data_IF_137918141259
#
_entry.id   IF_137918141259
#
_cell.length_a   1.000
_cell.length_b   1.000
_cell.length_c   1.000
_cell.angle_alpha   90.00
_cell.angle_beta   90.00
_cell.angle_gamma   90.00
#
_symmetry.space_group_name_H-M   'P 1'
#
loop_
_entity.id
_entity.type
_entity.pdbx_description
1 polymer ?
#
# COMPACT_ATOMS: atom_id res chain seq x y z
N UNK A 1 41.80 35.80 -1.33
CA UNK A 1 40.18 36.11 -1.00
C UNK A 1 39.70 35.33 -2.07
N UNK A 2 40.08 35.61 -3.63
CA UNK A 2 39.23 34.76 -4.84
C UNK A 2 38.88 33.25 -4.12
N UNK A 3 39.54 32.48 -4.15
CA UNK A 3 39.29 30.98 -3.01
C UNK A 3 38.69 31.11 -2.43
N UNK A 4 37.83 31.82 -1.72
CA UNK A 4 36.64 31.72 -0.48
C UNK A 4 35.51 32.45 -1.12
N UNK A 5 35.64 33.56 -2.03
CA UNK A 5 34.89 33.82 -2.95
C UNK A 5 34.10 32.65 -3.75
N UNK A 6 34.78 32.02 -4.70
CA UNK A 6 34.76 30.92 -5.73
C UNK A 6 33.91 29.81 -5.20
N UNK A 7 34.41 29.11 -3.37
CA UNK A 7 34.24 28.15 -2.54
C UNK A 7 32.41 28.66 -2.41
N UNK A 8 32.06 29.70 -1.73
CA UNK A 8 31.01 30.61 -1.70
C UNK A 8 30.19 30.91 -2.65
N UNK A 9 30.50 30.78 -3.78
CA UNK A 9 29.10 30.79 -5.12
C UNK A 9 29.38 29.72 -5.81
N UNK A 10 30.29 28.95 -5.69
CA UNK A 10 29.37 27.17 -5.83
C UNK A 10 29.28 26.69 -4.74
N UNK A 11 29.67 26.52 -3.58
CA UNK A 11 28.21 26.54 -2.42
C UNK A 11 26.81 26.88 -2.32
N UNK A 12 26.91 28.05 -2.76
CA UNK A 12 24.74 28.57 -2.94
C UNK A 12 24.99 28.10 -4.58
N UNK A 13 25.48 27.33 -5.14
CA UNK A 13 25.35 26.99 -6.58
C UNK A 13 24.99 28.34 -7.73
N UNK A 14 25.51 29.08 -7.60
CA UNK A 14 25.15 30.48 -8.51
C UNK A 14 25.47 30.39 -9.77
N UNK A 15 27.41 30.04 -9.73
CA UNK A 15 28.59 29.76 -10.98
C UNK A 15 28.71 31.25 -11.35
N UNK A 16 28.77 32.21 -10.96
CA UNK A 16 28.66 33.59 -11.82
C UNK A 16 29.91 33.22 -12.86
N UNK A 17 31.32 32.87 -12.89
CA UNK A 17 32.06 32.42 -13.64
C UNK A 17 33.18 33.62 -14.37
N UNK A 18 33.21 33.98 -12.94
CA UNK A 18 34.34 35.20 -12.96
C UNK A 18 35.82 34.68 -12.04
N UNK A 19 35.21 33.21 -11.42
CA UNK A 19 36.66 32.93 -11.22
C UNK A 19 36.48 31.37 -11.14
N UNK A 20 37.64 30.78 -11.84
CA UNK A 20 37.39 29.23 -12.63
C UNK A 20 38.46 28.69 -12.04
N UNK A 21 38.23 27.79 -11.51
CA UNK A 21 39.73 26.50 -11.49
C UNK A 21 40.27 26.06 -12.47
N UNK A 22 41.46 26.58 -12.88
CA UNK A 22 41.99 25.75 -14.05
C UNK A 22 42.93 24.45 -13.60
N UNK A 23 43.67 24.37 -12.28
CA UNK A 23 43.64 23.39 -11.92
C UNK A 23 43.24 21.72 -11.91
N UNK A 24 43.46 20.80 -11.95
CA UNK A 24 42.70 19.32 -11.52
C UNK A 24 42.62 19.29 -9.77
N UNK A 25 43.26 19.69 -8.99
CA UNK A 25 42.83 19.70 -8.05
C UNK A 25 41.80 21.12 -7.36
N UNK A 26 41.59 21.88 -8.22
CA UNK A 26 41.06 23.27 -7.87
C UNK A 26 39.52 22.50 -8.28
N UNK A 27 38.94 21.75 -9.30
CA UNK A 27 37.81 21.36 -10.01
C UNK A 27 37.38 20.12 -9.28
N UNK A 28 38.63 19.53 -8.72
CA UNK A 28 38.09 18.47 -7.60
C UNK A 28 37.26 19.33 -6.30
N UNK A 29 37.94 20.17 -6.01
CA UNK A 29 37.41 21.15 -4.66
C UNK A 29 35.76 21.40 -4.85
N UNK A 30 36.30 22.18 -6.07
CA UNK A 30 35.10 22.82 -6.96
C UNK A 30 33.56 21.88 -6.56
N UNK A 31 34.03 20.57 -7.33
CA UNK A 31 32.60 19.18 -7.60
C UNK A 31 32.03 19.10 -6.10
N UNK A 32 32.96 18.69 -5.40
CA UNK A 32 32.91 18.51 -3.81
C UNK A 32 32.24 19.30 -3.24
N UNK A 33 32.55 20.70 -2.95
CA UNK A 33 32.11 21.38 -2.64
C UNK A 33 30.68 21.72 -3.00
N UNK A 34 30.44 21.92 -4.01
CA UNK A 34 28.91 22.08 -5.17
C UNK A 34 27.88 20.67 -4.58
N UNK A 35 28.42 19.97 -4.49
CA UNK A 35 27.41 18.43 -4.05
C UNK A 35 27.28 18.76 -2.48
N UNK A 36 28.04 19.06 -1.72
CA UNK A 36 28.20 19.68 -0.03
C UNK A 36 26.73 21.01 0.13
N UNK A 37 27.31 21.52 -1.10
CA UNK A 37 26.17 22.16 -1.18
C UNK A 37 24.12 22.16 -1.06
N UNK A 38 25.24 21.40 -2.04
CA UNK A 38 23.34 20.70 -2.92
C UNK A 38 22.52 19.67 -1.78
N UNK A 39 23.52 19.08 -1.12
CA UNK A 39 22.85 18.32 0.25
C UNK A 39 22.41 19.47 1.15
N UNK A 40 23.49 20.33 1.55
CA UNK A 40 23.32 21.33 2.75
C UNK A 40 21.63 21.77 2.09
N UNK A 41 21.44 22.24 1.25
CA UNK A 41 20.13 22.77 0.68
C UNK A 41 18.89 22.20 0.61
N UNK A 42 18.81 20.62 0.21
CA UNK A 42 18.39 19.37 0.99
C UNK A 42 17.60 19.23 2.29
N UNK A 43 18.54 19.25 3.37
CA UNK A 43 18.95 19.28 4.27
C UNK A 43 18.20 20.59 4.82
N UNK A 44 17.68 21.64 4.97
CA UNK A 44 17.68 22.91 4.69
C UNK A 44 15.84 22.27 4.32
N UNK A 45 15.58 22.37 3.49
CA UNK A 45 14.42 22.79 2.88
C UNK A 45 13.59 20.97 3.84
N UNK A 46 14.35 19.95 4.08
CA UNK A 46 13.20 19.42 4.29
C UNK A 46 13.17 19.44 5.80
N UNK A 47 14.19 20.30 6.78
CA UNK A 47 13.73 20.70 8.20
C UNK A 47 12.73 21.92 8.17
N UNK A 48 13.05 22.42 7.14
CA UNK A 48 11.81 23.34 7.14
C UNK A 48 10.66 22.90 6.84
N UNK A 49 10.47 21.97 6.04
CA UNK A 49 8.96 20.91 5.20
C UNK A 49 8.39 20.75 6.78
N UNK A 50 9.30 20.13 7.72
CA UNK A 50 8.90 19.39 9.00
C UNK A 50 8.46 20.27 10.14
N UNK A 51 8.65 21.95 10.06
CA UNK A 51 8.60 22.95 10.54
C UNK A 51 7.45 23.34 10.00
N UNK A 52 6.89 23.52 9.15
CA UNK A 52 5.82 24.10 8.61
C UNK A 52 4.36 23.04 8.44
N UNK A 53 4.84 21.87 8.43
CA UNK A 53 3.88 20.64 8.86
C UNK A 53 3.08 21.39 10.41
N UNK A 54 2.18 22.02 10.24
CA UNK A 54 1.42 22.31 11.58
C UNK A 54 1.45 21.14 11.81
N UNK A 55 1.84 21.37 13.51
CA UNK A 55 1.51 20.64 14.67
C UNK A 55 0.37 20.11 14.98
N UNK A 56 0.26 19.24 15.24
CA UNK A 56 -1.82 18.68 14.96
C UNK A 56 -2.76 19.46 16.22
N UNK A 57 -1.95 20.45 17.27
CA UNK A 57 -2.25 21.30 18.09
C UNK A 57 -3.27 22.60 16.93
N UNK A 58 -2.02 23.21 16.43
CA UNK A 58 -2.19 24.43 15.38
C UNK A 58 -3.05 23.72 14.71
N UNK A 59 -3.02 22.33 13.83
CA UNK A 59 -4.50 22.23 13.43
C UNK A 59 -5.56 22.38 13.46
N UNK A 60 -5.17 21.73 14.90
CA UNK A 60 -7.03 21.87 15.74
C UNK A 60 -7.40 23.02 15.90
N UNK A 61 -6.76 23.96 16.18
CA UNK A 61 -7.11 25.40 16.25
C UNK A 61 -7.75 25.92 14.84
N UNK A 62 -6.76 25.88 13.95
CA UNK A 62 -7.16 26.65 12.65
C UNK A 62 -8.49 25.68 11.82
N UNK A 63 -8.76 24.32 12.28
CA UNK A 63 -9.78 23.73 12.02
C UNK A 63 -11.03 24.04 12.54
N UNK A 64 -11.03 24.52 13.91
CA UNK A 64 -11.89 25.33 14.26
C UNK A 64 -11.64 26.46 14.20
N UNK A 65 -10.99 27.48 13.38
CA UNK A 65 -11.55 28.85 13.30
C UNK A 65 -12.05 29.12 12.36
N UNK A 66 -11.36 28.21 11.17
CA UNK A 66 -11.97 27.83 9.60
C UNK A 66 -13.94 27.53 9.55
N UNK A 67 -14.12 26.16 10.86
CA UNK A 67 -15.20 26.31 11.17
C UNK A 67 -16.26 27.11 11.79
N UNK A 68 -15.45 27.77 12.67
CA UNK A 68 -16.47 29.18 13.33
C UNK A 68 -16.65 30.14 12.09
N UNK A 69 -15.65 30.75 11.03
CA UNK A 69 -15.73 31.45 9.95
C UNK A 69 -16.90 30.78 8.99
N UNK A 70 -16.48 29.44 8.44
CA UNK A 70 -17.71 29.09 7.55
C UNK A 70 -18.70 28.83 8.09
N UNK A 71 -19.17 28.65 9.69
CA UNK A 71 -20.44 28.87 10.09
C UNK A 71 -21.08 30.66 10.17
N UNK A 72 -20.83 31.35 10.27
CA UNK A 72 -20.70 33.06 10.19
C UNK A 72 -20.90 32.76 9.16
N UNK A 73 -20.09 32.94 8.08
CA UNK A 73 -20.42 32.98 6.66
C UNK A 73 -21.52 32.58 5.82
N UNK A 74 -22.17 31.62 6.18
CA UNK A 74 -23.68 30.85 5.68
C UNK A 74 -24.63 31.47 6.66
N UNK A 75 -24.70 32.22 7.83
CA UNK A 75 -25.66 32.64 8.17
C UNK A 75 -25.76 33.93 7.30
N UNK A 76 -24.61 34.89 7.30
CA UNK A 76 -24.62 36.11 6.71
C UNK A 76 -25.05 35.94 5.29
N UNK A 77 -24.76 35.11 4.24
CA UNK A 77 -25.07 35.34 3.55
C UNK A 77 -26.86 34.84 2.89
N UNK A 78 -27.09 33.82 4.13
CA UNK A 78 -28.86 33.61 4.14
C UNK A 78 -29.06 34.39 4.64
N UNK A 79 -29.10 35.09 5.45
CA UNK A 79 -29.69 37.03 5.91
C UNK A 79 -29.35 37.45 4.68
N UNK A 80 -28.38 37.84 4.37
CA UNK A 80 -28.55 38.64 2.90
C UNK A 80 -29.65 38.40 1.78
N UNK A 81 -29.63 37.04 1.33
CA UNK A 81 -30.23 36.29 0.29
C UNK A 81 -32.14 36.63 1.00
N UNK A 82 -32.49 36.48 2.35
CA UNK A 82 -33.73 37.07 2.63
C UNK A 82 -34.23 37.99 2.35
N UNK A 83 -33.11 39.22 2.96
CA UNK A 83 -32.97 40.97 2.95
C UNK A 83 -32.90 40.85 1.65
N UNK A 84 -32.74 40.75 0.79
CA UNK A 84 -32.63 41.32 -1.06
C UNK A 84 -34.23 40.92 -1.05
N UNK A 85 -34.56 39.35 -1.08
CA UNK A 85 -35.48 38.99 -1.53
C UNK A 85 -36.88 39.80 -1.14
N UNK A 86 -36.47 40.11 -0.11
CA UNK A 86 -37.68 41.16 0.88
C UNK A 86 -38.16 42.52 0.05
N UNK A 87 -36.48 43.00 -0.10
CA UNK A 87 -36.38 44.48 -0.86
C UNK A 87 -37.44 44.36 -2.26
N UNK A 88 -36.65 43.48 -2.89
CA UNK A 88 -37.02 43.11 -4.64
C UNK A 88 -38.61 43.40 -4.39
N UNK A 89 -39.05 42.04 -3.14
CA UNK A 89 -40.68 41.87 -3.15
C UNK A 89 -41.20 43.04 -3.10
N UNK A 90 -40.92 44.02 -2.00
CA UNK A 90 -41.31 45.39 -1.97
C UNK A 90 -41.23 46.49 -3.02
N UNK A 91 -39.96 46.39 -3.42
CA UNK A 91 -40.09 47.53 -4.60
C UNK A 91 -40.90 46.87 -5.81
N UNK A 92 -41.20 45.59 -6.18
CA UNK A 92 -41.81 45.32 -7.47
C UNK A 92 -43.29 44.86 -6.97
N UNK A 93 -43.79 44.73 -5.94
CA UNK A 93 -44.93 44.50 -5.68
C UNK A 93 -46.12 45.63 -4.58
N UNK A 94 -45.51 46.51 -3.77
CA UNK A 94 -46.29 47.43 -2.47
C UNK A 94 -45.01 48.88 -2.88
N UNK A 95 -44.42 48.69 -3.82
CA UNK A 95 -44.53 50.24 -3.71
C UNK A 95 -45.65 50.66 -4.73
N UNK A 96 -45.81 52.44 -4.41
CA UNK A 96 -47.12 52.51 -5.61
C UNK A 96 -46.29 53.08 -7.24
N UNK A 97 -45.29 53.17 -7.25
CA UNK A 97 -44.04 53.52 -8.61
C UNK A 97 -42.98 51.93 -8.56
N UNK A 98 -42.96 51.65 -9.70
CA UNK A 98 -41.68 50.76 -9.77
C UNK A 98 -40.69 51.28 -10.47
N UNK A 99 -39.57 51.30 -9.59
CA UNK A 99 -38.33 51.74 -9.77
C UNK A 99 -37.69 50.55 -10.31
N UNK A 100 -37.31 50.54 -11.58
CA UNK A 100 -36.49 49.49 -12.21
C UNK A 100 -34.99 49.28 -11.95
N UNK A 101 -34.35 50.93 -11.26
CA UNK A 101 -32.88 50.62 -11.23
C UNK A 101 -32.63 50.06 -9.74
N UNK A 102 -33.81 50.80 -8.86
CA UNK A 102 -33.06 49.81 -7.28
C UNK A 102 -34.10 48.61 -7.63
N UNK A 103 -34.54 47.64 -8.57
CA UNK A 103 -34.82 46.38 -8.52
C UNK A 103 -33.47 45.79 -9.22
N UNK A 104 -33.45 46.47 -10.13
CA UNK A 104 -32.24 45.96 -11.02
C UNK A 104 -31.06 45.56 -9.73
N UNK A 105 -30.71 46.61 -8.71
CA UNK A 105 -29.61 46.65 -7.69
C UNK A 105 -29.64 45.31 -6.91
N UNK A 106 -31.04 45.07 -6.50
CA UNK A 106 -31.16 44.57 -5.22
C UNK A 106 -31.15 42.83 -5.91
N UNK A 107 -31.92 42.58 -7.18
CA UNK A 107 -31.48 41.22 -7.94
C UNK A 107 -29.92 41.30 -8.11
N UNK A 108 -28.90 41.94 -8.27
CA UNK A 108 -28.04 41.42 -8.57
C UNK A 108 -26.97 41.41 -7.21
N UNK A 109 -27.52 42.16 -6.18
CA UNK A 109 -27.01 41.43 -4.21
C UNK A 109 -27.31 40.20 -4.24
N UNK A 110 -28.70 40.08 -4.66
CA UNK A 110 -29.37 38.68 -4.68
C UNK A 110 -28.52 37.16 -5.05
N UNK A 111 -28.10 37.89 -6.28
CA UNK A 111 -27.91 36.78 -7.00
C UNK A 111 -26.36 36.74 -6.53
N UNK A 112 -25.49 37.55 -6.08
CA UNK A 112 -24.33 37.59 -5.55
C UNK A 112 -24.65 36.56 -3.80
N UNK A 113 -25.13 37.36 -3.09
CA UNK A 113 -26.03 36.30 -1.81
C UNK A 113 -25.69 34.76 -2.11
N UNK A 114 -26.57 34.71 -3.05
CA UNK A 114 -26.81 32.72 -3.61
C UNK A 114 -25.79 32.14 -4.08
N UNK A 115 -24.59 33.00 -5.08
CA UNK A 115 -23.72 32.53 -5.21
C UNK A 115 -22.62 32.36 -4.22
N UNK A 116 -22.03 33.33 -3.21
CA UNK A 116 -21.46 33.37 -1.89
C UNK A 116 -22.26 31.54 -0.77
N UNK A 117 -23.42 32.04 -0.75
CA UNK A 117 -23.91 31.23 -0.22
C UNK A 117 -23.62 29.41 -0.66
N UNK A 118 -23.70 29.12 -2.08
CA UNK A 118 -23.67 28.37 -3.20
C UNK A 118 -21.82 27.64 -2.90
N UNK A 119 -21.22 28.85 -2.87
CA UNK A 119 -19.63 28.65 -2.67
C UNK A 119 -19.05 27.93 -1.21
N UNK A 120 -19.77 28.77 -0.30
CA UNK A 120 -19.56 28.27 1.17
C UNK A 120 -19.92 26.93 1.12
N UNK A 121 -21.36 26.33 0.68
CA UNK A 121 -21.98 25.11 0.56
C UNK A 121 -21.50 24.09 0.05
N UNK A 122 -20.81 24.63 -0.91
CA UNK A 122 -19.32 23.75 -1.58
C UNK A 122 -18.08 23.35 -1.10
N UNK A 123 -17.57 24.36 -0.39
CA UNK A 123 -16.29 24.14 0.41
C UNK A 123 -16.47 23.18 1.52
N UNK A 124 -17.89 22.96 2.45
CA UNK A 124 -18.26 22.71 3.83
C UNK A 124 -18.53 20.89 3.05
N UNK A 125 -18.46 20.88 1.53
CA UNK A 125 -19.35 19.55 1.49
C UNK A 125 -18.13 18.94 1.09
N UNK A 126 -17.05 19.48 0.38
CA UNK A 126 -15.61 19.04 -0.18
C UNK A 126 -15.22 18.60 1.55
N UNK A 127 -15.25 19.44 2.16
CA UNK A 127 -14.78 19.38 3.41
C UNK A 127 -15.17 17.69 4.08
N UNK A 128 -16.46 17.41 4.35
CA UNK A 128 -17.20 16.25 4.64
C UNK A 128 -16.82 14.76 4.03
N UNK A 129 -16.85 15.26 2.12
CA UNK A 129 -16.29 14.36 1.73
C UNK A 129 -14.55 13.74 1.82
N UNK A 130 -13.85 14.57 2.05
CA UNK A 130 -12.50 14.28 2.65
C UNK A 130 -12.87 13.78 3.93
N UNK A 131 -13.43 13.81 5.04
CA UNK A 131 -13.71 13.17 6.15
C UNK A 131 -14.52 11.62 6.22
N UNK A 132 -15.04 12.05 4.91
CA UNK A 132 -15.03 10.25 4.80
C UNK A 132 -14.57 9.70 4.01
N UNK A 133 -13.73 10.36 3.60
CA UNK A 133 -12.70 8.80 2.26
C UNK A 133 -11.52 8.74 3.73
N UNK A 134 -11.38 9.02 4.44
CA UNK A 134 -10.71 9.04 5.71
C UNK A 134 -11.00 7.41 6.48
N UNK A 135 -12.84 7.67 6.76
CA UNK A 135 -13.71 7.12 7.41
C UNK A 135 -13.65 5.78 6.47
N UNK A 136 -13.97 5.65 5.72
CA UNK A 136 -13.68 4.77 4.48
C UNK A 136 -12.59 3.89 4.46
N UNK A 137 -11.55 4.62 4.35
CA UNK A 137 -10.01 4.21 4.39
C UNK A 137 -10.11 2.66 5.82
N UNK A 138 -10.97 3.37 7.23
CA UNK A 138 -9.98 2.81 8.28
C UNK A 138 -11.05 1.65 7.91
N UNK A 139 -12.16 1.75 7.66
CA UNK A 139 -13.31 0.50 6.92
C UNK A 139 -12.37 -0.45 6.46
N UNK A 140 -11.97 0.32 5.39
CA UNK A 140 -10.93 -0.70 4.59
C UNK A 140 -10.20 -1.78 5.51
N UNK A 141 -9.42 -0.77 6.48
CA UNK A 141 -7.87 -1.41 6.66
C UNK A 141 -8.98 -2.79 7.90
N UNK A 142 -10.03 -2.12 8.35
CA UNK A 142 -10.62 -3.35 9.47
C UNK A 142 -11.03 -4.72 8.40
N UNK A 143 -11.37 -4.31 7.48
CA UNK A 143 -12.01 -5.54 6.79
C UNK A 143 -10.74 -6.31 5.74
N UNK A 144 -9.34 -5.49 5.38
CA UNK A 144 -8.64 -5.57 5.38
C UNK A 144 -7.68 -6.71 6.16
N UNK A 145 -7.51 -6.47 7.63
CA UNK A 145 -7.44 -7.90 8.63
C UNK A 145 -7.86 -9.03 8.35
N UNK A 146 -9.40 -8.65 8.66
CA UNK A 146 -10.51 -9.87 8.51
C UNK A 146 -10.13 -10.78 7.59
N UNK A 147 -10.01 -10.51 6.38
CA UNK A 147 -9.67 -11.10 5.57
C UNK A 147 -8.18 -11.66 5.37
N UNK A 148 -7.05 -11.16 5.96
CA UNK A 148 -5.42 -11.36 5.99
C UNK A 148 -5.58 -12.94 7.09
N UNK A 149 -6.71 -12.12 8.43
CA UNK A 149 -6.54 -13.34 9.70
C UNK A 149 -7.40 -14.80 9.05
N UNK A 150 -8.47 -14.78 8.07
CA UNK A 150 -9.13 -15.88 7.57
C UNK A 150 -7.76 -16.43 6.35
N UNK A 151 -7.40 -15.58 5.73
CA UNK A 151 -6.30 -16.56 4.54
C UNK A 151 -4.82 -16.98 5.42
N UNK A 152 -4.66 -16.40 6.53
CA UNK A 152 -3.65 -16.83 7.67
C UNK A 152 -4.17 -18.42 8.15
N UNK A 153 -5.07 -18.56 8.22
CA UNK A 153 -6.00 -19.57 8.92
C UNK A 153 -6.09 -20.63 8.06
N UNK A 154 -6.59 -20.20 6.69
CA UNK A 154 -6.49 -21.06 5.65
C UNK A 154 -5.10 -21.74 5.30
N UNK A 155 -4.11 -20.57 5.49
CA UNK A 155 -2.53 -21.17 5.21
C UNK A 155 -2.44 -22.28 5.77
N UNK A 156 -2.83 -21.88 7.53
CA UNK A 156 -2.34 -22.71 8.60
C UNK A 156 -3.08 -24.07 8.51
N UNK A 157 -4.13 -24.18 7.96
CA UNK A 157 -4.43 -25.73 7.60
C UNK A 157 -3.97 -26.09 6.36
N UNK A 158 -3.81 -25.51 5.47
CA UNK A 158 -3.40 -26.47 4.42
C UNK A 158 -1.52 -26.63 4.65
N UNK A 159 -0.78 -25.73 5.49
CA UNK A 159 0.29 -26.44 6.08
C UNK A 159 0.57 -27.88 6.87
N UNK A 160 -0.97 -27.97 7.21
CA UNK A 160 -0.97 -29.04 8.20
C UNK A 160 -1.41 -30.10 7.38
N UNK A 161 -2.00 -29.83 6.24
CA UNK A 161 -2.38 -31.09 5.47
C UNK A 161 -1.33 -31.73 4.46
N UNK A 162 -0.18 -30.73 4.36
CA UNK A 162 1.33 -31.07 3.40
C UNK A 162 2.33 -31.27 4.29
N UNK A 163 1.78 -31.49 5.83
CA UNK A 163 2.95 -32.07 6.60
C UNK A 163 2.39 -33.71 6.68
N UNK A 164 1.19 -33.57 6.84
CA UNK A 164 0.70 -34.75 7.49
C UNK A 164 0.86 -35.73 5.82
N UNK A 165 0.22 -35.22 4.52
CA UNK A 165 0.92 -36.12 3.52
C UNK A 165 2.26 -36.27 3.07
N UNK A 166 2.90 -35.34 3.87
CA UNK A 166 4.49 -35.76 3.76
C UNK A 166 4.70 -36.83 4.76
N UNK A 167 4.48 -36.86 6.22
CA UNK A 167 4.68 -38.14 7.13
C UNK A 167 3.91 -39.26 6.34
N UNK A 168 2.88 -38.98 6.09
CA UNK A 168 2.05 -40.50 4.85
C UNK A 168 3.43 -41.09 4.27
N UNK A 169 3.60 -40.34 2.97
CA UNK A 169 4.36 -40.70 2.20
C UNK A 169 5.85 -41.12 2.91
N UNK A 170 6.01 -40.71 3.79
CA UNK A 170 7.70 -40.86 4.43
C UNK A 170 7.53 -42.50 5.25
N UNK A 171 6.14 -42.80 5.75
CA UNK A 171 5.92 -44.19 6.38
C UNK A 171 5.68 -44.93 5.26
N UNK A 172 4.62 -44.42 3.64
CA UNK A 172 4.95 -45.69 2.59
C UNK A 172 6.04 -46.11 2.67
N UNK A 173 6.99 -45.25 2.04
CA UNK A 173 8.89 -45.36 2.03
C UNK A 173 9.34 -45.89 2.73
N UNK A 174 9.05 -46.31 3.97
CA UNK A 174 9.36 -47.02 5.03
C UNK A 174 9.06 -48.42 5.22
N UNK A 175 8.03 -48.53 4.84
CA UNK A 175 7.25 -49.61 4.52
C UNK A 175 7.51 -50.35 3.36
N UNK A 176 7.63 -49.92 2.31
CA UNK A 176 8.68 -50.77 1.38
C UNK A 176 9.82 -50.73 1.41
N UNK A 177 10.59 -49.82 1.94
CA UNK A 177 12.06 -50.37 2.31
C UNK A 177 12.56 -51.34 3.11
N UNK A 178 10.82 -52.00 4.11
CA UNK A 178 11.32 -53.18 5.26
C UNK A 178 10.37 -54.28 4.27
N UNK A 179 9.12 -54.41 3.57
CA UNK A 179 9.11 -55.67 2.75
C UNK A 179 9.41 -55.72 1.82
N UNK A 180 10.24 -54.96 0.99
CA UNK A 180 10.97 -55.55 -0.04
C UNK A 180 12.06 -56.46 0.23
N UNK A 181 12.91 -56.27 1.05
CA UNK A 181 13.72 -57.21 1.36
C UNK A 181 12.86 -58.63 2.23
N UNK A 182 12.42 -58.57 2.59
CA UNK A 182 11.34 -59.53 2.93
C UNK A 182 10.94 -60.47 2.01
N UNK A 183 9.72 -59.67 1.02
CA UNK A 183 9.91 -60.05 -0.26
C UNK A 183 10.79 -61.05 -0.99
N UNK A 184 12.20 -60.14 -1.20
CA UNK A 184 13.55 -60.73 -1.49
C UNK A 184 14.19 -62.05 -0.97
N UNK A 185 14.08 -62.12 0.30
CA UNK A 185 14.39 -62.99 1.46
C UNK A 185 13.22 -64.48 1.40
N UNK A 186 11.70 -64.05 1.38
CA UNK A 186 11.21 -65.27 0.73
C UNK A 186 11.29 -65.88 -0.27
N UNK A 187 10.64 -64.91 -1.41
CA UNK A 187 11.40 -66.14 -3.11
C UNK A 187 12.44 -66.52 -2.88
N UNK A 188 13.91 -65.89 -2.81
CA UNK A 188 15.02 -66.54 -2.51
C UNK A 188 14.95 -68.15 -2.18
N UNK A 189 14.26 -67.91 -0.60
CA UNK A 189 13.93 -69.03 -0.08
C UNK A 189 12.71 -70.35 -0.20
N UNK A 190 12.08 -69.71 -0.90
CA UNK A 190 11.08 -70.61 -1.78
C UNK A 190 12.06 -71.31 -3.16
N UNK A 191 12.57 -70.29 -3.92
CA UNK A 191 13.59 -70.34 -5.26
C UNK A 191 14.82 -71.52 -5.06
N UNK A 192 15.11 -71.75 -3.56
CA UNK A 192 16.25 -72.57 -2.95
C UNK A 192 15.29 -73.98 -2.62
N UNK A 193 14.10 -74.50 -1.80
CA UNK A 193 13.49 -75.39 -1.76
C UNK A 193 13.02 -75.98 -3.04
N UNK A 194 12.79 -75.00 -4.14
CA UNK A 194 11.77 -75.41 -5.22
C UNK A 194 13.19 -76.17 -5.94
N UNK A 195 14.42 -76.17 -6.26
CA UNK A 195 15.43 -75.98 -6.51
C UNK A 195 16.02 -77.62 -5.79
N UNK A 196 15.88 -77.77 -4.28
CA UNK A 196 16.01 -78.45 -3.65
C UNK A 196 15.09 -80.09 -4.14
N UNK A 197 13.73 -79.86 -4.43
CA UNK A 197 13.33 -81.18 -4.08
C UNK A 197 13.14 -81.16 -5.69
N UNK A 198 13.48 -80.71 -6.68
CA UNK A 198 13.79 -81.00 -8.40
C UNK A 198 14.98 -81.70 -8.37
N UNK A 199 15.73 -81.46 -7.35
CA UNK A 199 17.32 -82.28 -7.54
C UNK A 199 17.09 -83.59 -7.01
N UNK A 200 16.30 -83.99 -5.95
CA UNK A 200 16.19 -84.80 -5.36
C UNK A 200 14.96 -85.98 -6.04
N UNK A 201 14.70 -85.22 -7.23
CA UNK A 201 13.94 -85.66 -7.74
C UNK A 201 14.15 -86.25 -9.35
N UNK A 202 15.31 -85.72 -9.64
CA UNK A 202 16.26 -86.05 -10.78
C UNK A 202 16.88 -87.64 -9.66
N UNK A 203 17.53 -87.35 -8.89
CA UNK A 203 18.48 -88.30 -7.80
C UNK A 203 17.81 -89.52 -8.05
N UNK A 204 16.47 -89.49 -7.59
CA UNK A 204 15.23 -90.62 -7.57
C UNK A 204 15.20 -91.08 -9.23
N UNK A 205 14.96 -90.55 -9.94
CA UNK A 205 14.74 -91.04 -11.31
C UNK A 205 15.74 -91.55 -12.00
N UNK A 206 17.68 -91.01 -11.44
CA UNK A 206 18.79 -91.67 -12.14
C UNK A 206 18.79 -92.90 -11.28
N UNK A 207 18.33 -93.15 -9.91
CA UNK A 207 18.36 -94.71 -9.28
C UNK A 207 17.40 -95.50 -9.95
N UNK A 208 16.22 -95.33 -10.69
CA UNK A 208 15.01 -96.07 -10.92
C UNK A 208 15.11 -96.52 -12.37
N UNK A 209 16.09 -95.58 -12.96
CA UNK A 209 16.57 -95.99 -14.38
C UNK A 209 17.79 -96.93 -14.03
N UNK A 210 19.06 -96.65 -13.58
CA UNK A 210 19.99 -97.94 -12.75
C UNK A 210 19.39 -99.08 -12.50
N UNK A 211 18.14 -99.29 -11.69
CA UNK A 211 17.43 -100.65 -11.31
C UNK A 211 16.66 -101.13 -12.72
N UNK A 212 16.35 -100.36 -13.58
CA UNK A 212 15.49 -100.71 -14.58
C UNK A 212 16.46 -101.65 -16.05
N UNK A 213 17.86 -101.68 -15.86
CA UNK A 213 18.57 -101.92 -16.78
C UNK A 213 19.31 -103.18 -16.26
N UNK A 214 19.02 -103.44 -14.88
CA UNK A 214 19.10 -105.17 -14.29
C UNK A 214 18.09 -106.43 -14.65
N UNK A 215 17.47 -105.86 -15.35
CA UNK A 215 16.63 -107.01 -16.17
C UNK A 215 16.29 -107.23 -17.31
#
# INVERSE_FOLDING_TARGET
MEALWMVSVTFLSIGYGDVVPHTYCGRSICLLTGIMGAGCTVLVVAVVARKLELTRAEKHVHNFMMDSHFTKGIKIAAANVLRETWMIYKHTKLARERDHCRVRMHQRKLLLAIHRLRDVKMERRKLADQANTLVDLCKMQNLMYDVLSEVSGCRGDLEKHTNSLQQNVEELREGFRTLMPLLSSTLATQNASIRHLLREREEQAVTWSMAGQDK
#
